data_IF_211674187614
#
_entry.id   IF_211674187614
#
_cell.length_a   1.000
_cell.length_b   1.000
_cell.length_c   1.000
_cell.angle_alpha   90.00
_cell.angle_beta   90.00
_cell.angle_gamma   90.00
#
_symmetry.space_group_name_H-M   'P 1'
#
loop_
_entity.id
_entity.type
_entity.pdbx_description
1 polymer ?
#
# COMPACT_ATOMS: atom_id res chain seq x y z
N UNK A 1 -8.07 -9.58 78.26
CA UNK A 1 -8.44 -11.00 78.89
C UNK A 1 -9.41 -11.32 77.43
N UNK A 2 -8.39 -12.95 77.63
CA UNK A 2 -9.28 -13.96 76.28
C UNK A 2 -8.53 -13.55 74.55
N UNK A 3 -7.54 -13.52 74.42
CA UNK A 3 -7.79 -13.89 72.67
C UNK A 3 -8.43 -15.19 72.14
N UNK A 4 -9.39 -15.63 71.54
CA UNK A 4 -9.50 -16.61 71.36
C UNK A 4 -9.99 -16.27 69.18
N UNK A 5 -8.92 -17.16 68.59
CA UNK A 5 -8.60 -17.62 67.23
C UNK A 5 -9.37 -18.86 66.99
N UNK A 6 -9.93 -18.72 65.93
CA UNK A 6 -10.33 -19.83 64.87
C UNK A 6 -10.87 -19.17 63.55
N UNK A 7 -9.19 -19.47 62.44
CA UNK A 7 -9.45 -20.55 61.61
C UNK A 7 -10.14 -20.48 60.39
N UNK A 8 -9.92 -19.66 59.19
CA UNK A 8 -10.44 -19.68 58.12
C UNK A 8 -9.78 -21.31 57.04
N UNK A 9 -11.00 -22.04 56.53
CA UNK A 9 -10.80 -22.81 56.05
C UNK A 9 -10.45 -22.92 54.35
N UNK A 10 -9.79 -22.87 53.79
CA UNK A 10 -9.40 -22.72 52.23
C UNK A 10 -9.60 -24.32 51.87
N UNK A 11 -10.93 -24.45 50.52
CA UNK A 11 -11.44 -25.20 49.78
C UNK A 11 -10.41 -25.29 48.42
N UNK A 12 -9.30 -25.62 48.56
CA UNK A 12 -9.02 -26.30 47.27
C UNK A 12 -9.41 -26.86 46.14
N UNK A 13 -10.10 -27.10 44.85
CA UNK A 13 -10.57 -27.84 43.96
C UNK A 13 -9.56 -27.66 42.95
N UNK A 14 -8.51 -28.59 42.56
CA UNK A 14 -8.06 -28.71 41.33
C UNK A 14 -9.07 -29.70 40.68
N UNK A 15 -9.01 -28.94 39.35
CA UNK A 15 -9.47 -29.78 38.47
C UNK A 15 -8.64 -30.35 37.14
N UNK A 16 -7.73 -31.32 37.49
CA UNK A 16 -7.27 -31.82 35.83
C UNK A 16 -7.74 -32.18 34.76
N UNK A 17 -7.40 -31.14 33.95
CA UNK A 17 -7.28 -31.33 32.56
C UNK A 17 -6.87 -32.59 31.84
N UNK A 18 -7.03 -34.06 31.27
CA UNK A 18 -6.43 -34.61 30.99
C UNK A 18 -6.73 -34.09 29.53
N UNK A 19 -5.70 -33.97 28.58
CA UNK A 19 -5.36 -34.27 27.37
C UNK A 19 -5.13 -35.06 26.16
N UNK A 20 -5.77 -35.53 25.11
CA UNK A 20 -5.47 -36.94 24.33
C UNK A 20 -4.46 -36.26 23.37
N UNK A 21 -3.58 -37.35 23.33
CA UNK A 21 -2.55 -37.23 22.57
C UNK A 21 -2.97 -37.46 21.09
N UNK A 22 -2.90 -36.64 20.47
CA UNK A 22 -3.27 -37.12 18.93
C UNK A 22 -1.82 -37.12 18.17
N UNK A 23 -1.69 -38.85 17.93
CA UNK A 23 -0.78 -39.19 17.12
C UNK A 23 -0.78 -38.39 15.47
N UNK A 24 0.17 -37.56 15.09
CA UNK A 24 0.12 -37.42 13.32
C UNK A 24 1.03 -38.33 12.87
N UNK A 25 0.54 -39.03 11.89
CA UNK A 25 0.85 -40.52 10.86
C UNK A 25 1.89 -39.34 9.64
N UNK A 26 3.15 -39.56 10.09
CA UNK A 26 3.72 -38.81 8.88
C UNK A 26 3.32 -39.33 7.07
N UNK A 27 2.85 -38.49 6.30
CA UNK A 27 2.80 -39.09 4.71
C UNK A 27 3.23 -38.26 4.43
N UNK A 28 4.33 -38.74 4.24
CA UNK A 28 5.24 -38.50 3.28
C UNK A 28 4.74 -38.51 1.36
N UNK A 29 4.52 -37.50 1.08
CA UNK A 29 4.33 -37.44 -0.21
C UNK A 29 5.28 -36.73 -1.42
N UNK A 30 5.99 -37.78 -1.78
CA UNK A 30 6.76 -37.06 -2.89
C UNK A 30 6.20 -36.32 -4.09
N UNK A 31 6.03 -34.90 -4.00
CA UNK A 31 5.94 -34.33 -5.02
C UNK A 31 6.79 -34.31 -6.14
N UNK A 32 6.71 -34.75 -7.07
CA UNK A 32 8.31 -33.96 -8.23
C UNK A 32 8.17 -33.02 -8.44
N UNK A 33 9.83 -32.39 -9.09
CA UNK A 33 9.29 -31.33 -9.26
C UNK A 33 8.94 -31.13 -10.84
N UNK A 34 7.79 -30.12 -11.28
CA UNK A 34 7.68 -30.11 -12.62
C UNK A 34 8.54 -29.03 -13.38
N UNK A 35 9.04 -29.64 -13.81
CA UNK A 35 10.04 -28.44 -15.22
C UNK A 35 9.64 -28.01 -16.25
N UNK A 36 9.08 -27.00 -15.95
CA UNK A 36 9.02 -26.26 -17.17
C UNK A 36 10.10 -25.82 -18.34
N UNK A 37 9.53 -25.92 -19.48
CA UNK A 37 10.57 -26.04 -20.47
C UNK A 37 10.86 -24.13 -20.91
N UNK A 38 11.84 -23.94 -20.49
CA UNK A 38 13.09 -23.32 -20.85
C UNK A 38 13.11 -23.44 -21.89
N UNK A 39 12.74 -22.05 -23.24
CA UNK A 39 12.41 -22.09 -24.47
C UNK A 39 13.71 -20.84 -24.72
N UNK A 40 14.93 -21.78 -24.71
CA UNK A 40 16.53 -21.07 -25.75
C UNK A 40 15.94 -20.96 -26.41
N UNK A 41 15.64 -19.12 -27.32
CA UNK A 41 15.89 -18.94 -28.60
C UNK A 41 17.23 -18.86 -28.91
N UNK A 42 18.13 -18.89 -30.03
CA UNK A 42 19.09 -18.14 -30.28
C UNK A 42 19.37 -16.64 -30.46
N UNK A 43 20.75 -16.51 -29.90
CA UNK A 43 20.88 -15.01 -30.31
C UNK A 43 22.02 -14.47 -31.05
N UNK A 44 21.31 -14.47 -32.27
CA UNK A 44 21.73 -13.59 -33.31
C UNK A 44 22.46 -12.56 -33.21
N UNK A 45 24.15 -12.58 -32.84
CA UNK A 45 24.28 -11.69 -33.10
C UNK A 45 24.82 -10.76 -34.02
N UNK A 46 24.25 -9.38 -34.20
CA UNK A 46 23.85 -8.17 -35.11
C UNK A 46 25.53 -7.60 -34.53
N UNK A 47 26.50 -7.65 -35.42
CA UNK A 47 27.77 -6.48 -35.53
C UNK A 47 26.99 -5.57 -35.62
N UNK A 48 26.53 -4.57 -35.04
CA UNK A 48 26.62 -2.70 -35.06
C UNK A 48 27.76 -2.57 -34.91
N UNK A 49 28.64 -1.43 -35.86
CA UNK A 49 29.83 -0.98 -35.81
C UNK A 49 29.46 0.52 -34.94
N UNK A 50 30.17 0.49 -33.78
CA UNK A 50 30.78 1.75 -33.21
C UNK A 50 31.62 2.71 -34.22
N UNK A 51 30.46 3.88 -34.90
CA UNK A 51 31.39 4.51 -35.16
C UNK A 51 31.22 5.65 -33.83
N UNK A 52 32.22 6.00 -32.99
CA UNK A 52 33.09 7.40 -32.33
C UNK A 52 32.50 8.35 -32.63
N UNK A 53 32.18 9.30 -32.63
CA UNK A 53 32.06 10.60 -32.98
C UNK A 53 33.07 11.35 -31.82
N UNK A 54 34.04 12.36 -32.10
CA UNK A 54 34.52 12.97 -31.66
C UNK A 54 34.12 14.18 -30.83
N UNK A 55 33.86 13.35 -29.66
CA UNK A 55 33.83 14.86 -28.40
C UNK A 55 34.49 16.09 -28.63
N UNK A 56 33.82 17.34 -29.43
CA UNK A 56 34.37 18.40 -29.55
C UNK A 56 34.57 19.14 -28.04
N UNK A 57 35.39 19.79 -27.64
CA UNK A 57 35.52 20.36 -26.40
C UNK A 57 35.03 21.88 -25.81
N UNK A 58 33.93 22.19 -26.82
CA UNK A 58 33.41 23.44 -26.84
C UNK A 58 32.40 23.82 -26.16
N UNK A 59 31.91 23.28 -25.05
CA UNK A 59 30.88 23.52 -24.39
C UNK A 59 30.74 24.28 -23.20
N UNK A 60 31.94 24.79 -23.11
CA UNK A 60 32.35 25.53 -21.92
C UNK A 60 32.38 26.75 -22.02
N UNK A 61 30.86 27.54 -22.66
CA UNK A 61 30.99 28.75 -22.22
C UNK A 61 29.78 28.65 -22.49
N UNK A 62 28.37 28.75 -21.58
CA UNK A 62 27.34 30.15 -21.32
C UNK A 62 26.01 30.09 -22.09
N UNK A 63 25.73 28.99 -23.21
CA UNK A 63 24.60 29.22 -23.70
C UNK A 63 24.54 27.93 -24.13
N UNK A 64 22.97 27.48 -22.92
CA UNK A 64 22.36 26.28 -23.39
C UNK A 64 21.05 26.00 -24.02
N UNK A 65 21.38 25.71 -25.37
CA UNK A 65 20.16 25.74 -26.27
C UNK A 65 19.44 24.89 -25.19
N UNK A 66 18.17 25.18 -25.12
CA UNK A 66 16.68 24.40 -24.95
C UNK A 66 16.77 23.64 -25.18
N UNK A 67 16.54 22.51 -24.95
CA UNK A 67 15.96 21.29 -25.89
C UNK A 67 14.47 21.41 -25.73
N UNK A 68 13.77 21.71 -26.98
CA UNK A 68 12.51 21.69 -27.12
C UNK A 68 11.80 20.45 -25.93
N UNK A 69 11.17 20.80 -25.11
CA UNK A 69 10.41 20.03 -24.21
C UNK A 69 9.17 19.63 -25.27
N UNK A 70 8.62 18.56 -25.15
CA UNK A 70 8.00 17.68 -26.55
C UNK A 70 6.63 18.47 -25.53
N UNK A 71 5.67 19.37 -26.27
CA UNK A 71 4.58 20.00 -25.87
C UNK A 71 3.37 18.84 -25.19
N UNK A 72 3.53 17.57 -25.33
CA UNK A 72 2.58 16.50 -25.23
C UNK A 72 3.13 16.52 -23.87
N UNK A 73 4.63 15.95 -23.33
CA UNK A 73 4.93 15.81 -22.00
C UNK A 73 4.25 16.80 -21.23
N UNK A 74 4.78 18.11 -21.24
CA UNK A 74 4.27 19.15 -20.35
C UNK A 74 2.94 19.17 -20.59
N UNK A 75 2.18 19.06 -20.88
CA UNK A 75 0.61 19.09 -20.77
C UNK A 75 0.03 17.52 -19.59
N UNK A 76 1.01 16.77 -19.99
CA UNK A 76 0.25 15.32 -19.56
C UNK A 76 0.85 15.36 -18.09
N UNK A 77 1.96 16.07 -17.63
CA UNK A 77 2.56 16.23 -16.19
C UNK A 77 1.25 17.13 -15.58
N UNK A 78 1.49 18.57 -16.37
CA UNK A 78 0.38 19.62 -15.68
C UNK A 78 -0.98 18.72 -15.12
N UNK A 79 -1.43 17.98 -16.22
CA UNK A 79 -2.80 17.32 -15.72
C UNK A 79 -2.73 16.64 -14.60
N UNK A 80 -1.67 15.61 -15.07
CA UNK A 80 -1.22 14.65 -13.49
C UNK A 80 -0.97 15.10 -12.25
N UNK A 81 -0.78 16.51 -12.71
CA UNK A 81 -0.02 17.68 -11.02
C UNK A 81 -1.38 18.15 -10.44
N UNK A 82 -2.48 17.98 -11.03
CA UNK A 82 -3.50 18.97 -10.66
C UNK A 82 -4.11 18.24 -9.56
N UNK A 83 -4.95 18.90 -8.79
CA UNK A 83 -5.86 18.38 -7.93
C UNK A 83 -6.67 17.36 -8.53
N UNK A 84 -7.68 16.62 -7.43
CA UNK A 84 -8.58 15.90 -7.44
C UNK A 84 -10.08 16.30 -7.49
N UNK A 85 -10.68 16.66 -8.53
CA UNK A 85 -11.72 17.25 -8.95
C UNK A 85 -12.71 16.58 -9.11
N UNK A 86 -12.71 15.18 -8.47
CA UNK A 86 -13.68 14.10 -8.17
C UNK A 86 -14.38 14.84 -6.77
N UNK A 87 -16.06 14.35 -6.96
CA UNK A 87 -16.70 14.95 -5.95
C UNK A 87 -17.41 13.74 -5.11
N UNK A 88 -17.51 13.45 -3.84
CA UNK A 88 -17.67 11.99 -2.88
C UNK A 88 -19.49 12.08 -3.10
N UNK A 89 -19.77 11.04 -2.78
CA UNK A 89 -21.18 10.56 -2.15
C UNK A 89 -21.75 12.29 -1.42
N UNK A 90 -23.11 12.44 -1.52
CA UNK A 90 -23.58 13.42 -0.87
C UNK A 90 -23.18 13.16 1.08
N UNK A 91 -22.56 13.99 1.60
CA UNK A 91 -22.47 13.58 3.24
C UNK A 91 -21.08 12.49 3.18
N UNK A 92 -20.50 12.22 2.35
CA UNK A 92 -18.92 12.02 2.66
C UNK A 92 -17.74 12.44 2.11
N UNK A 93 -16.93 12.00 2.56
CA UNK A 93 -15.04 12.77 2.26
C UNK A 93 -14.25 11.88 1.77
N UNK A 94 -13.48 12.11 1.10
CA UNK A 94 -12.60 11.86 0.24
C UNK A 94 -11.42 11.64 1.60
N UNK A 95 -10.40 10.77 1.50
CA UNK A 95 -9.09 10.50 2.05
C UNK A 95 -8.31 9.27 1.05
N UNK A 96 -7.08 9.34 1.16
CA UNK A 96 -6.04 8.91 0.29
C UNK A 96 -5.23 8.41 0.93
N UNK A 97 -4.85 7.03 0.93
CA UNK A 97 -3.23 6.20 1.49
C UNK A 97 -2.79 5.54 0.26
N UNK A 98 -1.10 5.49 0.45
CA UNK A 98 -0.67 4.46 -0.19
C UNK A 98 0.45 3.97 1.22
N UNK A 99 0.23 2.58 0.88
CA UNK A 99 1.18 1.92 2.08
C UNK A 99 1.48 0.52 1.30
N UNK A 100 2.33 0.72 0.23
CA UNK A 100 2.37 -0.50 -0.50
C UNK A 100 1.60 -1.29 -1.75
N UNK A 101 1.82 -2.63 -2.13
CA UNK A 101 0.53 -3.26 -2.64
C UNK A 101 -0.89 -2.83 -2.24
N UNK A 102 -1.42 -1.81 -2.84
CA UNK A 102 -2.69 -1.36 -2.68
C UNK A 102 -4.07 -3.00 -2.41
N UNK A 103 -3.71 -3.93 -2.33
CA UNK A 103 -4.42 -4.79 -2.69
C UNK A 103 -4.93 -5.06 -1.08
N UNK A 104 -3.83 -5.25 -0.29
CA UNK A 104 -4.00 -5.44 0.82
C UNK A 104 -4.43 -4.46 1.59
N UNK A 105 -4.23 -3.13 1.45
CA UNK A 105 -4.37 -1.69 2.29
C UNK A 105 -6.28 -1.59 1.87
N UNK A 106 -6.19 -1.80 -0.02
CA UNK A 106 -7.67 -1.47 -0.05
C UNK A 106 -8.97 -2.72 1.26
N UNK A 107 -8.50 -4.06 1.15
CA UNK A 107 -9.06 -5.05 1.91
C UNK A 107 -9.37 -4.44 3.53
N UNK A 108 -7.87 -3.33 4.26
CA UNK A 108 -8.08 -3.07 5.07
C UNK A 108 -8.98 -1.92 5.37
N UNK A 109 -9.13 -1.20 4.74
CA UNK A 109 -10.31 -0.13 4.45
C UNK A 109 -11.56 -0.62 4.39
N UNK A 110 -11.72 -1.75 3.61
CA UNK A 110 -13.07 -2.22 3.02
C UNK A 110 -13.51 -2.88 4.52
N UNK A 111 -13.27 -3.56 5.59
CA UNK A 111 -13.11 -3.76 6.52
C UNK A 111 -13.73 -2.52 7.65
N UNK A 112 -13.27 -1.34 7.87
CA UNK A 112 -13.73 -0.28 8.73
C UNK A 112 -15.03 0.15 8.37
N UNK A 113 -15.32 0.25 9.70
CA UNK A 113 -17.17 0.42 10.11
C UNK A 113 -17.16 2.15 9.74
N UNK A 114 -18.07 2.79 8.55
CA UNK A 114 -18.53 4.27 7.99
C UNK A 114 -17.60 4.30 7.42
N UNK A 115 -16.46 3.58 6.57
CA UNK A 115 -16.16 3.41 5.19
C UNK A 115 -17.47 3.20 3.95
N UNK A 116 -17.68 3.93 3.51
CA UNK A 116 -18.72 3.68 2.24
C UNK A 116 -17.95 3.21 0.88
N UNK A 117 -16.92 3.66 0.33
CA UNK A 117 -16.59 3.22 -0.99
C UNK A 117 -15.03 3.00 -0.84
N UNK A 118 -14.40 2.10 -1.56
CA UNK A 118 -13.11 1.74 -1.53
C UNK A 118 -12.69 2.02 -3.33
N UNK A 119 -11.31 2.36 -3.74
CA UNK A 119 -10.95 2.26 -4.78
C UNK A 119 -9.40 2.31 -4.93
N UNK A 120 -8.95 1.59 -5.67
CA UNK A 120 -7.07 1.67 -6.10
C UNK A 120 -6.88 1.97 -7.61
N UNK A 121 -6.07 3.26 -7.29
CA UNK A 121 -5.32 4.14 -8.47
C UNK A 121 -4.49 4.39 -8.10
N UNK A 122 -3.77 5.20 -9.14
CA UNK A 122 -2.68 5.91 -8.96
C UNK A 122 -2.74 7.28 -9.14
N UNK A 123 -1.55 7.79 -8.59
CA UNK A 123 -1.41 9.38 -8.24
C UNK A 123 -0.05 9.66 -7.97
N UNK A 124 0.16 11.67 -7.67
CA UNK A 124 1.47 12.36 -7.36
C UNK A 124 2.41 11.97 -8.36
N UNK A 125 2.19 10.78 -9.44
CA UNK A 125 3.33 11.11 -10.63
C UNK A 125 2.84 11.98 -11.90
N UNK A 126 3.53 12.15 -12.96
CA UNK A 126 3.76 12.85 -13.90
C UNK A 126 2.96 12.51 -15.36
N UNK A 127 2.11 10.96 -15.31
CA UNK A 127 1.76 10.38 -16.49
C UNK A 127 0.33 10.37 -16.00
N UNK A 128 -0.28 11.34 -17.14
CA UNK A 128 -1.67 11.36 -17.55
C UNK A 128 -2.37 10.21 -17.88
N UNK A 129 -3.15 9.49 -17.38
CA UNK A 129 -3.89 8.08 -17.87
C UNK A 129 -2.47 6.95 -17.76
N UNK A 130 -2.38 6.96 -16.66
CA UNK A 130 -1.10 5.69 -16.92
C UNK A 130 -2.16 4.10 -16.79
N UNK A 131 -1.39 3.30 -17.52
CA UNK A 131 -1.28 2.02 -17.35
C UNK A 131 -0.81 1.11 -16.01
N UNK A 132 -1.34 0.02 -15.40
CA UNK A 132 -0.51 -0.40 -14.78
C UNK A 132 0.62 -0.87 -14.88
N UNK A 133 1.53 -1.52 -16.14
CA UNK A 133 2.01 -1.33 -16.75
C UNK A 133 3.54 -0.02 -16.64
N UNK A 134 2.88 1.52 -16.96
CA UNK A 134 3.41 2.17 -17.08
C UNK A 134 4.26 2.64 -15.87
N UNK A 135 3.25 2.37 -14.35
CA UNK A 135 3.71 2.47 -12.97
C UNK A 135 4.38 1.41 -12.63
N UNK A 136 4.57 0.23 -13.32
CA UNK A 136 5.24 -1.17 -12.97
C UNK A 136 6.80 -0.80 -14.05
N UNK A 137 6.80 0.53 -14.58
CA UNK A 137 8.31 0.43 -15.35
C UNK A 137 9.02 1.49 -14.10
N UNK A 138 8.30 1.88 -13.02
CA UNK A 138 8.75 3.13 -11.81
C UNK A 138 9.29 4.15 -12.56
N UNK A 139 8.86 4.54 -13.89
CA UNK A 139 9.61 6.04 -14.41
C UNK A 139 8.08 7.25 -14.44
N UNK A 140 6.83 6.80 -13.89
CA UNK A 140 5.95 7.67 -14.01
C UNK A 140 6.10 8.34 -12.57
N UNK A 141 6.56 8.31 -11.43
CA UNK A 141 6.59 8.52 -10.02
C UNK A 141 5.48 8.20 -9.80
N UNK A 142 4.34 7.85 -10.09
CA UNK A 142 2.75 7.86 -9.44
C UNK A 142 3.12 6.87 -8.23
N UNK A 143 2.16 6.62 -7.43
CA UNK A 143 2.33 6.16 -6.63
C UNK A 143 1.20 4.88 -6.24
N UNK A 144 0.67 3.76 -5.84
CA UNK A 144 -0.22 2.90 -5.64
C UNK A 144 -0.68 3.02 -4.62
N UNK A 145 -2.51 3.74 -4.61
CA UNK A 145 -3.17 4.22 -3.79
C UNK A 145 -4.24 3.40 -3.61
N UNK A 146 -4.82 3.50 -2.30
CA UNK A 146 -6.43 3.85 -2.22
C UNK A 146 -6.90 5.15 -1.80
N UNK A 147 -8.21 5.23 -2.56
CA UNK A 147 -8.70 6.03 -2.19
C UNK A 147 -9.70 5.68 -1.61
N UNK A 148 -10.43 6.73 -0.38
CA UNK A 148 -11.41 6.18 0.40
C UNK A 148 -12.20 6.76 0.49
N UNK A 149 -13.90 6.61 0.46
CA UNK A 149 -15.23 7.53 1.05
C UNK A 149 -15.55 6.79 2.15
N UNK A 150 -15.68 7.87 2.92
CA UNK A 150 -15.95 7.59 4.61
C UNK A 150 -17.61 8.80 5.00
N UNK A 151 -18.02 8.04 5.89
CA UNK A 151 -19.31 8.86 6.31
C UNK A 151 -18.35 9.62 8.21
N UNK A 152 -17.64 10.99 7.93
CA UNK A 152 -17.41 11.55 8.91
C UNK A 152 -18.51 11.49 10.17
N UNK A 153 -19.63 11.49 10.30
CA UNK A 153 -20.37 10.47 11.56
C UNK A 153 -20.44 9.36 11.89
N UNK A 154 -19.77 8.62 11.31
CA UNK A 154 -19.56 6.66 11.69
C UNK A 154 -18.07 7.19 12.10
N UNK A 155 -17.22 7.11 11.14
CA UNK A 155 -16.02 7.03 11.14
C UNK A 155 -14.79 8.39 11.05
N UNK A 156 -14.15 8.62 12.01
CA UNK A 156 -13.32 9.55 11.79
C UNK A 156 -12.09 9.59 11.22
N UNK A 157 -11.26 10.56 10.79
CA UNK A 157 -10.28 10.54 9.63
C UNK A 157 -9.02 9.78 10.66
N UNK A 158 -8.92 9.65 12.10
CA UNK A 158 -8.38 9.58 12.71
C UNK A 158 -8.42 8.09 12.79
N UNK A 159 -9.63 7.55 12.76
CA UNK A 159 -9.80 5.97 12.38
C UNK A 159 -9.24 5.33 11.26
N UNK A 160 -9.08 6.18 10.27
CA UNK A 160 -8.57 5.49 9.16
C UNK A 160 -7.27 5.99 9.41
N UNK A 161 -6.44 6.80 9.64
CA UNK A 161 -4.92 6.99 10.30
C UNK A 161 -4.27 5.87 10.99
N UNK A 162 -5.48 5.80 11.99
CA UNK A 162 -5.17 4.09 12.53
C UNK A 162 -4.99 3.14 12.08
N UNK A 163 -5.77 2.78 11.30
CA UNK A 163 -5.60 1.49 10.26
C UNK A 163 -4.65 2.19 8.85
N UNK A 164 -4.26 3.06 8.89
CA UNK A 164 -3.52 3.22 7.87
C UNK A 164 -2.50 2.69 8.74
N UNK A 165 -1.81 3.21 9.91
CA UNK A 165 -0.51 2.90 10.40
C UNK A 165 -0.58 1.29 10.57
N UNK A 166 -1.12 0.61 11.38
CA UNK A 166 -1.54 -0.84 11.19
C UNK A 166 -1.39 -1.69 10.46
N UNK A 167 -1.23 -1.00 9.27
CA UNK A 167 -1.14 -1.70 7.58
C UNK A 167 -0.30 -2.24 6.91
N UNK A 168 1.05 -1.39 7.57
CA UNK A 168 2.16 -1.31 6.80
C UNK A 168 3.41 -0.94 7.35
N UNK A 169 4.56 -0.70 6.99
CA UNK A 169 5.71 -0.38 7.76
C UNK A 169 5.79 1.05 7.07
N UNK A 170 6.07 1.97 8.29
CA UNK A 170 5.95 3.48 7.95
C UNK A 170 7.07 3.66 7.68
N UNK A 171 8.53 3.48 7.99
CA UNK A 171 9.92 3.36 8.10
C UNK A 171 10.98 2.91 6.69
N UNK A 172 10.24 2.57 5.96
CA UNK A 172 10.64 1.41 4.67
C UNK A 172 10.11 2.44 3.52
N UNK A 173 11.22 3.16 3.16
CA UNK A 173 11.77 4.16 1.80
C UNK A 173 11.13 3.48 0.90
N UNK A 174 10.30 4.12 -0.34
CA UNK A 174 10.05 3.12 -1.57
C UNK A 174 10.12 1.83 -1.59
N UNK A 175 9.21 1.05 -0.73
CA UNK A 175 9.22 -0.03 -0.46
C UNK A 175 8.27 -0.77 0.59
N UNK A 176 7.62 -1.81 0.07
CA UNK A 176 6.60 -2.07 1.20
C UNK A 176 6.87 -4.03 1.22
N UNK A 177 7.59 -4.31 2.58
CA UNK A 177 7.99 -5.68 2.26
C UNK A 177 8.64 -6.40 0.99
N UNK A 178 8.58 -6.86 0.44
CA UNK A 178 9.06 -7.92 -0.71
C UNK A 178 9.00 -6.42 -2.36
N UNK A 179 7.84 -5.78 -2.31
CA UNK A 179 7.66 -4.90 -2.93
C UNK A 179 8.68 -3.52 -3.61
N UNK A 180 9.09 -3.54 -4.27
CA UNK A 180 9.99 -2.57 -3.96
C UNK A 180 10.14 -1.39 -5.25
N UNK A 181 9.92 -0.43 -4.76
CA UNK A 181 9.52 0.60 -6.11
C UNK A 181 8.90 1.99 -5.50
N UNK A 182 9.16 3.44 -6.21
CA UNK A 182 8.57 4.60 -5.44
C UNK A 182 7.11 4.53 -5.63
N UNK A 183 6.20 3.02 -6.08
CA UNK A 183 5.18 3.50 -5.90
C UNK A 183 4.34 2.51 -5.50
N UNK A 184 5.15 2.07 -3.97
CA UNK A 184 4.79 1.42 -2.92
C UNK A 184 5.30 2.04 -2.24
N UNK A 185 5.30 3.28 -2.10
CA UNK A 185 6.01 4.53 -1.27
C UNK A 185 4.41 4.57 0.14
N UNK A 186 4.90 4.64 1.21
CA UNK A 186 3.97 5.41 2.17
C UNK A 186 3.75 7.14 1.88
N UNK A 187 2.54 7.31 2.04
CA UNK A 187 2.27 8.87 1.83
C UNK A 187 1.00 8.60 2.00
N UNK A 188 0.32 9.74 2.67
CA UNK A 188 -1.44 10.19 3.20
C UNK A 188 -1.28 11.09 2.04
N UNK A 189 -2.40 11.47 1.28
CA UNK A 189 -2.81 12.62 0.33
C UNK A 189 -4.10 13.35 0.99
N UNK A 190 -3.73 14.44 1.48
CA UNK A 190 -5.17 15.19 1.97
C UNK A 190 -6.02 16.18 1.45
N UNK A 191 -7.07 16.11 1.33
CA UNK A 191 -8.16 16.97 0.71
C UNK A 191 -8.32 18.28 1.38
N UNK A 192 -7.89 17.98 2.93
CA UNK A 192 -8.14 19.37 3.78
C UNK A 192 -7.24 20.18 4.52
N UNK A 193 -7.22 20.92 4.71
CA UNK A 193 -6.20 21.34 5.94
C UNK A 193 -6.75 20.62 7.26
N UNK A 194 -7.56 20.12 7.69
CA UNK A 194 -7.73 19.80 8.52
C UNK A 194 -7.20 17.70 8.52
N UNK A 195 -7.24 17.15 7.71
CA UNK A 195 -6.94 15.73 7.15
C UNK A 195 -5.12 15.77 7.76
N UNK A 196 -4.57 16.82 7.18
CA UNK A 196 -3.09 17.19 6.83
C UNK A 196 -2.82 17.37 8.49
N UNK A 197 -3.24 18.26 9.43
CA UNK A 197 -3.08 18.11 10.58
C UNK A 197 -3.27 17.16 11.33
N UNK A 198 -4.42 16.62 10.81
CA UNK A 198 -4.71 14.81 12.31
C UNK A 198 -3.31 14.22 11.36
N UNK A 199 -2.70 14.38 10.45
CA UNK A 199 -1.73 13.27 9.52
C UNK A 199 -0.53 13.69 10.48
N UNK A 200 -0.37 14.72 10.44
CA UNK A 200 1.10 15.21 10.44
C UNK A 200 0.87 15.22 12.58
N UNK A 201 -0.12 15.45 13.41
CA UNK A 201 -0.22 14.82 14.51
C UNK A 201 -0.35 13.20 14.71
N UNK A 202 -0.74 12.77 13.79
CA UNK A 202 -0.60 11.26 14.09
C UNK A 202 0.48 10.32 13.42
N UNK A 203 1.53 10.65 12.98
CA UNK A 203 3.15 10.75 12.20
C UNK A 203 3.34 10.96 13.22
N UNK A 204 3.67 12.04 14.33
CA UNK A 204 4.56 12.56 15.28
C UNK A 204 4.05 11.57 16.49
N UNK A 205 2.96 10.86 16.84
CA UNK A 205 2.36 10.17 17.53
C UNK A 205 3.07 8.65 17.44
N UNK A 206 3.24 8.47 15.76
CA UNK A 206 3.54 6.61 15.97
C UNK A 206 4.95 6.50 15.57
N UNK A 207 5.49 8.09 15.49
CA UNK A 207 6.76 7.85 15.39
C UNK A 207 7.71 8.04 16.71
N UNK A 208 7.52 7.90 17.81
CA UNK A 208 7.37 7.64 19.16
C UNK A 208 7.25 6.63 19.75
N UNK A 209 6.66 5.75 18.51
CA UNK A 209 6.65 4.29 19.23
C UNK A 209 7.70 3.87 17.79
N UNK A 210 8.79 3.88 17.53
CA UNK A 210 9.61 3.65 16.67
C UNK A 210 10.99 4.25 16.59
N UNK A 211 11.51 2.78 16.38
CA UNK A 211 13.39 3.34 16.46
C UNK A 211 13.49 4.13 14.85
N UNK A 212 13.51 3.50 14.24
CA UNK A 212 13.17 3.38 13.06
C UNK A 212 12.84 5.55 12.76
N UNK A 213 13.20 5.90 11.86
CA UNK A 213 12.07 7.78 10.91
C UNK A 213 11.08 6.80 10.30
N UNK A 214 10.02 7.07 10.27
CA UNK A 214 8.90 7.30 9.73
C UNK A 214 8.72 8.21 8.19
N UNK A 215 9.17 8.03 7.16
CA UNK A 215 8.98 8.24 5.63
C UNK A 215 7.91 8.80 5.21
N UNK A 216 6.97 8.73 5.91
CA UNK A 216 5.26 8.68 5.20
C UNK A 216 5.84 10.36 4.96
N UNK A 217 4.83 10.42 3.39
CA UNK A 217 5.05 11.61 3.04
C UNK A 217 3.48 12.42 3.42
N UNK A 218 3.73 13.32 3.85
CA UNK A 218 1.54 13.90 3.54
C UNK A 218 1.64 15.00 3.26
N UNK A 219 0.80 14.85 1.77
CA UNK A 219 1.34 16.58 1.14
C UNK A 219 -0.71 15.91 0.25
N UNK A 220 -0.48 17.37 -0.47
CA UNK A 220 -1.90 17.62 -0.88
C UNK A 220 -2.61 16.46 -1.69
N UNK A 221 -3.55 15.75 -1.69
CA UNK A 221 -4.34 14.72 -2.99
C UNK A 221 -4.25 15.82 -4.68
N UNK A 222 -3.78 14.92 -5.31
CA UNK A 222 -4.02 14.67 -6.59
C UNK A 222 -4.70 14.22 -7.55
N UNK A 223 -4.47 14.50 -9.01
CA UNK A 223 -5.59 13.70 -9.62
C UNK A 223 -4.96 12.19 -9.55
N UNK A 224 -6.33 11.90 -9.28
CA UNK A 224 -6.80 9.99 -8.99
C UNK A 224 -6.87 9.87 -10.47
N UNK A 225 -6.25 8.28 -10.69
CA UNK A 225 -6.62 7.75 -11.77
C UNK A 225 -6.87 6.13 -11.10
N UNK A 226 -8.17 6.29 -11.41
CA UNK A 226 -8.90 4.88 -10.96
C UNK A 226 -8.15 3.29 -11.87
N UNK A 227 -7.50 2.28 -11.21
CA UNK A 227 -6.69 1.20 -11.36
C UNK A 227 -7.83 0.64 -12.14
N UNK A 228 -7.02 -0.52 -13.10
CA UNK A 228 -8.06 -1.15 -13.71
C UNK A 228 -8.64 -2.74 -13.27
N UNK A 229 -9.94 -2.84 -13.58
CA UNK A 229 -11.34 -3.52 -12.80
C UNK A 229 -10.46 -4.94 -12.05
N UNK A 230 -9.37 -5.19 -12.62
CA UNK A 230 -8.73 -6.29 -12.21
C UNK A 230 -7.97 -6.13 -11.01
N UNK A 231 -7.86 -5.19 -10.50
CA UNK A 231 -6.86 -4.41 -9.53
C UNK A 231 -7.95 -4.12 -8.13
N UNK A 232 -9.26 -4.09 -8.64
CA UNK A 232 -10.05 -3.13 -7.59
C UNK A 232 -10.83 -4.95 -6.83
N UNK A 233 -10.85 -4.73 -6.03
CA UNK A 233 -11.16 -5.53 -4.58
C UNK A 233 -11.11 -6.88 -4.70
N UNK A 234 -9.33 -7.42 -5.28
CA UNK A 234 -8.92 -8.51 -5.45
C UNK A 234 -8.39 -9.36 -4.73
N UNK A 235 -8.32 -8.74 -3.56
CA UNK A 235 -8.25 -9.64 -2.35
C UNK A 235 -9.65 -10.96 -2.35
N UNK A 236 -10.63 -9.84 -1.76
CA UNK A 236 -11.98 -9.97 -1.94
C UNK A 236 -12.75 -10.76 -3.37
N UNK A 237 -12.44 -10.95 -4.08
CA UNK A 237 -12.49 -11.67 -5.44
C UNK A 237 -11.62 -12.79 -5.33
N UNK A 238 -10.62 -13.35 -4.90
CA UNK A 238 -9.96 -14.39 -4.26
C UNK A 238 -8.65 -14.46 -4.35
N UNK A 239 -7.89 -13.46 -4.54
CA UNK A 239 -6.36 -12.99 -4.86
C UNK A 239 -5.94 -13.91 -5.66
N UNK A 240 -4.30 -13.78 -5.93
CA UNK A 240 -3.84 -14.88 -6.53
C UNK A 240 -4.05 -16.66 -6.91
N UNK A 241 -4.41 -16.45 -5.25
CA UNK A 241 -4.41 -18.13 -5.55
C UNK A 241 -6.30 -18.44 -5.35
N UNK A 242 -6.87 -17.85 -5.34
CA UNK A 242 -8.65 -17.95 -5.63
C UNK A 242 -8.87 -17.75 -4.49
N UNK A 243 -8.48 -18.08 -2.62
CA UNK A 243 -8.81 -17.83 -1.27
C UNK A 243 -9.36 -16.83 -1.19
N UNK A 244 -10.70 -16.43 -0.89
CA UNK A 244 -11.40 -14.96 -0.58
C UNK A 244 -10.91 -14.86 0.54
N UNK A 245 -10.43 -13.35 0.87
CA UNK A 245 -10.77 -12.39 2.26
C UNK A 245 -11.66 -11.91 2.58
N UNK A 246 -12.86 -12.39 3.80
CA UNK A 246 -13.70 -11.47 3.94
C UNK A 246 -13.53 -9.97 3.83
N UNK A 247 -14.58 -8.87 3.23
CA UNK A 247 -14.71 -7.91 3.63
C UNK A 247 -15.58 -7.15 4.56
N UNK A 248 -16.28 -8.09 5.12
CA UNK A 248 -17.36 -7.55 6.38
C UNK A 248 -16.59 -6.70 7.77
N UNK A 249 -17.30 -5.83 8.10
CA UNK A 249 -16.91 -4.59 9.16
C UNK A 249 -16.68 -5.58 10.40
N UNK A 250 -15.63 -4.55 10.51
CA UNK A 250 -14.98 -5.23 11.81
C UNK A 250 -14.20 -6.63 11.85
N UNK A 251 -13.92 -7.02 10.34
CA UNK A 251 -13.56 -8.39 10.42
C UNK A 251 -11.79 -8.17 10.74
N UNK A 252 -11.22 -8.89 11.46
CA UNK A 252 -9.68 -9.25 12.02
C UNK A 252 -9.29 -9.83 11.22
N UNK A 253 -9.55 -10.71 10.70
CA UNK A 253 -8.81 -12.30 9.74
C UNK A 253 -7.52 -11.34 9.36
N UNK A 254 -6.53 -11.93 9.66
CA UNK A 254 -4.70 -11.76 8.82
C UNK A 254 -4.88 -11.78 7.43
N UNK A 255 -5.33 -10.31 6.92
CA UNK A 255 -4.39 -10.09 5.82
C UNK A 255 -3.31 -10.27 5.06
N UNK A 256 -3.72 -11.14 4.06
CA UNK A 256 -2.58 -11.69 3.46
C UNK A 256 -2.38 -11.01 1.94
N UNK A 257 -1.07 -10.73 2.02
CA UNK A 257 -0.92 -9.57 0.73
C UNK A 257 -1.51 -10.11 -0.91
N UNK A 258 -1.38 -11.15 -0.80
CA UNK A 258 -1.46 -11.36 -2.35
C UNK A 258 -2.46 -12.60 -2.75
N UNK A 259 -3.31 -12.63 -1.67
CA UNK A 259 -3.81 -14.16 -1.72
C UNK A 259 -4.03 -15.20 -0.72
#
# INVERSE_FOLDING_TARGET
>A
MLLKTITTTTTNTSTTLTHPLLTITSLFHHHKPTTFPITTKPFTHSLRTTTVKPMSWLTRLGFGTRTPTDPSSDQSSSIAQGPDDDIPAPGQQFAQFGAGCFWGVELAFQRLPGVTKTEVGYTQGFMHNPSYNDVCSGTTNHNEVVRVQYDPKECSFESLLDCFWDRHDPTTLNRQGNDVGTQYRSGIYFYTPEQEKAALESKEKHQQKLNRTVVTEIIPAKKFYRAEEYHQQYLAKGGRFGFRQSTEKGCNDPIRCYG
#
